data_IF_832655285091
#
_entry.id   IF_832655285091
#
_cell.length_a   1.000
_cell.length_b   1.000
_cell.length_c   1.000
_cell.angle_alpha   90.00
_cell.angle_beta   90.00
_cell.angle_gamma   90.00
#
_symmetry.space_group_name_H-M   'P 1'
#
loop_
_entity.id
_entity.type
_entity.pdbx_description
1 polymer ?
#
# COMPACT_ATOMS: atom_id res chain seq x y z
N UNK A 1 -77.53 -30.03 10.05
CA UNK A 1 -76.64 -29.27 9.07
C UNK A 1 -76.07 -28.65 9.76
N UNK A 2 -76.55 -27.77 10.97
CA UNK A 2 -75.74 -26.93 11.88
C UNK A 2 -74.40 -27.61 12.60
N UNK A 3 -74.29 -28.67 12.94
CA UNK A 3 -73.62 -28.99 13.23
C UNK A 3 -72.07 -29.26 12.31
N UNK A 4 -72.07 -29.41 11.70
CA UNK A 4 -71.55 -29.95 9.90
C UNK A 4 -70.74 -28.10 9.97
N UNK A 5 -71.35 -27.39 10.18
CA UNK A 5 -71.11 -26.03 9.77
C UNK A 5 -70.16 -25.53 11.19
N UNK A 6 -70.55 -25.87 12.63
CA UNK A 6 -69.57 -25.23 13.32
C UNK A 6 -68.19 -26.35 13.19
N UNK A 7 -68.21 -27.52 12.93
CA UNK A 7 -67.11 -28.53 13.33
C UNK A 7 -66.03 -27.67 11.65
N UNK A 8 -66.54 -27.36 10.70
CA UNK A 8 -66.05 -26.83 9.88
C UNK A 8 -65.41 -25.59 10.18
N UNK A 9 -65.70 -24.53 10.80
CA UNK A 9 -65.17 -22.93 10.90
C UNK A 9 -64.26 -23.60 12.19
N UNK A 10 -64.45 -24.06 13.10
CA UNK A 10 -63.50 -24.35 14.12
C UNK A 10 -62.25 -25.37 13.85
N UNK A 11 -62.48 -26.11 12.37
CA UNK A 11 -60.99 -26.05 11.76
C UNK A 11 -60.40 -25.39 10.81
N UNK A 12 -61.45 -24.20 10.38
CA UNK A 12 -60.56 -23.06 9.09
C UNK A 12 -59.99 -22.33 10.64
N UNK A 13 -60.62 -21.99 11.88
CA UNK A 13 -60.14 -21.48 12.90
C UNK A 13 -58.89 -21.54 13.61
N UNK A 14 -58.54 -23.54 13.02
CA UNK A 14 -57.39 -23.84 13.74
C UNK A 14 -56.44 -23.89 13.15
N UNK A 15 -56.54 -23.66 11.71
CA UNK A 15 -55.73 -24.02 10.25
C UNK A 15 -55.25 -22.53 10.43
N UNK A 16 -56.20 -21.51 10.53
CA UNK A 16 -55.55 -19.99 10.77
C UNK A 16 -54.80 -19.75 12.06
N UNK A 17 -55.33 -20.11 13.13
CA UNK A 17 -54.18 -20.05 14.07
C UNK A 17 -52.52 -20.83 14.05
N UNK A 18 -52.59 -21.76 13.60
CA UNK A 18 -51.23 -22.60 13.23
C UNK A 18 -50.76 -21.28 12.32
N UNK A 19 -51.26 -21.12 10.66
CA UNK A 19 -50.50 -19.96 10.42
C UNK A 19 -50.14 -18.74 10.53
N UNK A 20 -51.12 -18.53 11.66
CA UNK A 20 -50.63 -16.90 12.78
C UNK A 20 -49.08 -17.25 13.04
N UNK A 21 -48.93 -18.17 13.79
CA UNK A 21 -47.88 -19.05 14.63
C UNK A 21 -46.90 -18.88 13.45
N UNK A 22 -46.73 -19.60 12.49
CA UNK A 22 -45.46 -20.04 11.49
C UNK A 22 -45.39 -18.44 10.58
N UNK A 23 -46.44 -17.45 10.84
CA UNK A 23 -46.31 -16.36 10.16
C UNK A 23 -44.91 -15.39 11.27
N UNK A 24 -45.72 -15.73 12.97
CA UNK A 24 -45.31 -15.02 13.92
C UNK A 24 -43.56 -15.82 14.12
N UNK A 25 -43.23 -16.68 13.74
CA UNK A 25 -41.99 -17.46 13.92
C UNK A 25 -40.75 -17.12 12.48
N UNK A 26 -41.42 -17.06 11.31
CA UNK A 26 -40.73 -16.70 10.37
C UNK A 26 -40.32 -14.82 10.49
N UNK A 27 -41.42 -14.85 10.60
CA UNK A 27 -40.66 -12.87 10.99
C UNK A 27 -39.97 -12.59 11.88
N UNK A 28 -39.68 -12.90 13.37
CA UNK A 28 -38.94 -13.67 14.17
C UNK A 28 -37.56 -14.36 13.70
N UNK A 29 -37.34 -14.74 12.92
CA UNK A 29 -36.15 -15.24 11.92
C UNK A 29 -35.35 -14.23 11.44
N UNK A 30 -36.68 -13.68 10.46
CA UNK A 30 -36.13 -12.18 9.59
C UNK A 30 -35.51 -11.20 10.49
N UNK A 31 -36.60 -11.25 11.32
CA UNK A 31 -35.79 -9.93 12.23
C UNK A 31 -34.30 -10.41 12.85
N UNK A 32 -33.74 -11.47 13.07
CA UNK A 32 -33.02 -12.10 13.55
C UNK A 32 -31.60 -12.05 12.54
N UNK A 33 -32.06 -12.34 11.32
CA UNK A 33 -30.91 -12.25 9.98
C UNK A 33 -30.54 -11.01 9.81
N UNK A 34 -31.94 -10.03 9.72
CA UNK A 34 -31.88 -8.45 9.15
C UNK A 34 -30.42 -7.93 10.28
N UNK A 35 -30.78 -8.35 11.74
CA UNK A 35 -29.83 -7.62 12.50
C UNK A 35 -28.12 -7.50 12.29
N UNK A 36 -28.14 -9.55 11.96
CA UNK A 36 -27.03 -10.15 11.88
C UNK A 36 -26.47 -9.33 10.29
N UNK A 37 -27.00 -8.70 9.15
CA UNK A 37 -26.86 -7.79 8.09
C UNK A 37 -26.24 -7.01 8.68
N UNK A 38 -27.31 -5.89 9.48
CA UNK A 38 -26.80 -4.79 10.04
C UNK A 38 -25.63 -4.95 10.18
N UNK A 39 -25.20 -5.66 11.43
CA UNK A 39 -23.90 -5.60 12.23
C UNK A 39 -22.71 -5.50 11.14
N UNK A 40 -23.09 -6.97 10.02
CA UNK A 40 -21.88 -7.05 9.13
C UNK A 40 -22.21 -5.96 8.64
N UNK A 41 -22.52 -5.26 8.19
CA UNK A 41 -22.54 -3.81 7.17
C UNK A 41 -21.68 -2.81 7.73
N UNK A 42 -21.96 -2.33 8.78
CA UNK A 42 -21.27 -1.49 10.17
C UNK A 42 -19.70 -1.91 9.99
N UNK A 43 -19.78 -3.24 9.86
CA UNK A 43 -18.14 -3.83 10.14
C UNK A 43 -17.52 -3.69 8.90
N UNK A 44 -18.43 -3.88 7.79
CA UNK A 44 -17.77 -3.43 6.44
C UNK A 44 -17.59 -2.13 6.41
N UNK A 45 -18.31 -1.47 5.99
CA UNK A 45 -18.23 -0.07 6.51
C UNK A 45 -17.05 0.71 7.03
N UNK A 46 -16.89 0.13 8.52
CA UNK A 46 -15.38 0.66 8.97
C UNK A 46 -14.38 0.09 8.27
N UNK A 47 -14.26 -0.82 8.07
CA UNK A 47 -13.48 -1.50 6.73
C UNK A 47 -12.73 -0.82 6.09
N UNK A 48 -13.73 -0.38 4.94
CA UNK A 48 -14.04 0.63 3.76
C UNK A 48 -13.38 2.25 4.46
N UNK A 49 -13.77 2.37 5.85
CA UNK A 49 -13.31 3.79 5.84
C UNK A 49 -11.83 3.87 6.18
N UNK A 50 -11.53 2.92 7.06
CA UNK A 50 -10.15 2.93 6.84
C UNK A 50 -9.23 2.59 5.81
N UNK A 51 -9.55 1.79 4.89
CA UNK A 51 -8.54 1.56 3.84
C UNK A 51 -8.92 2.99 2.51
N UNK A 52 -10.00 3.38 2.89
CA UNK A 52 -9.96 4.91 2.29
C UNK A 52 -9.05 5.87 2.70
N UNK A 53 -9.04 6.32 4.27
CA UNK A 53 -7.99 6.86 4.91
C UNK A 53 -6.71 6.53 4.40
N UNK A 54 -5.98 5.76 4.87
CA UNK A 54 -4.99 5.11 4.24
C UNK A 54 -4.95 5.17 2.43
N UNK A 55 -5.57 5.25 1.67
CA UNK A 55 -5.49 5.30 0.19
C UNK A 55 -5.10 7.03 -0.18
N UNK A 56 -6.15 7.45 0.78
CA UNK A 56 -6.31 9.09 0.91
C UNK A 56 -4.85 9.79 0.79
N UNK A 57 -4.14 9.35 1.95
CA UNK A 57 -3.08 9.54 2.43
C UNK A 57 -1.64 9.13 1.39
N UNK A 58 -1.81 7.87 0.99
CA UNK A 58 -0.77 7.13 0.20
C UNK A 58 -0.92 8.22 -1.53
N UNK A 59 -2.19 8.42 -1.69
CA UNK A 59 -2.30 9.36 -3.18
C UNK A 59 -1.89 10.40 -3.21
N UNK A 60 -1.72 11.40 -1.78
CA UNK A 60 -1.16 12.77 -1.76
C UNK A 60 0.37 12.73 -2.19
N UNK A 61 1.21 11.15 -1.93
CA UNK A 61 2.77 10.98 -1.93
C UNK A 61 2.91 10.40 -2.92
N UNK A 62 2.13 9.82 -3.96
CA UNK A 62 2.98 9.45 -5.66
C UNK A 62 2.90 10.12 -6.55
N UNK A 63 3.72 10.51 -6.60
CA UNK A 63 4.57 11.21 -7.90
C UNK A 63 5.00 10.46 -9.09
N UNK A 64 5.17 10.38 -10.61
CA UNK A 64 4.89 9.63 -11.19
C UNK A 64 6.69 10.46 -11.77
N UNK A 65 7.37 11.40 -11.55
CA UNK A 65 8.27 12.50 -12.37
C UNK A 65 9.33 12.25 -11.27
N UNK A 66 9.38 11.14 -10.23
CA UNK A 66 10.74 10.87 -9.57
C UNK A 66 10.53 11.92 -8.55
N UNK A 67 9.79 12.88 -8.21
CA UNK A 67 10.17 13.65 -6.74
C UNK A 67 9.17 13.56 -5.82
N UNK A 68 9.46 13.18 -4.71
CA UNK A 68 8.78 12.71 -3.57
C UNK A 68 8.75 14.06 -2.35
N UNK A 69 7.88 14.21 -1.88
CA UNK A 69 7.66 14.92 -0.99
C UNK A 69 6.88 14.33 0.33
N UNK A 70 8.01 14.11 1.28
CA UNK A 70 7.71 13.56 2.57
C UNK A 70 7.13 14.23 3.62
N UNK A 71 6.16 14.26 4.29
CA UNK A 71 5.97 14.71 5.35
C UNK A 71 6.20 13.61 6.55
N UNK A 72 6.89 13.98 7.56
CA UNK A 72 6.59 13.17 8.64
C UNK A 72 6.07 13.71 9.87
N UNK A 73 4.72 13.43 10.47
CA UNK A 73 4.48 13.97 11.48
C UNK A 73 5.23 13.10 12.30
N UNK A 74 4.73 14.00 14.04
CA UNK A 74 5.27 13.01 15.23
C UNK A 74 6.72 12.53 15.62
N UNK A 75 7.26 13.81 15.18
CA UNK A 75 8.94 13.31 14.77
C UNK A 75 9.27 13.46 15.97
N UNK A 76 9.15 13.94 17.47
CA UNK A 76 9.71 13.78 18.68
C UNK A 76 9.47 12.54 19.17
N UNK A 77 8.20 11.99 18.92
CA UNK A 77 7.67 10.61 19.07
C UNK A 77 8.36 9.39 18.53
N UNK A 78 8.87 9.46 17.16
CA UNK A 78 9.83 8.82 15.85
C UNK A 78 11.29 8.76 16.90
N UNK A 79 11.53 9.83 17.31
CA UNK A 79 12.92 10.04 18.23
C UNK A 79 12.81 9.62 19.17
N UNK A 80 11.93 9.69 19.99
CA UNK A 80 12.35 8.69 21.30
C UNK A 80 12.01 7.36 21.51
N UNK A 81 11.21 6.89 20.03
CA UNK A 81 11.14 5.60 19.71
C UNK A 81 12.31 4.86 18.77
N UNK A 82 13.19 5.64 18.45
CA UNK A 82 14.46 5.21 18.02
C UNK A 82 15.67 4.82 19.37
N UNK A 83 15.66 6.24 20.09
CA UNK A 83 16.42 6.10 20.97
C UNK A 83 15.86 5.26 22.31
N UNK A 84 14.92 4.66 22.57
CA UNK A 84 14.67 3.31 23.11
C UNK A 84 15.26 2.04 22.12
N UNK A 85 15.19 2.29 20.87
CA UNK A 85 15.86 0.72 20.20
C UNK A 85 14.69 0.29 19.63
N UNK A 86 13.28 0.37 19.72
CA UNK A 86 12.19 0.26 19.30
C UNK A 86 12.31 0.08 18.03
N UNK A 87 12.64 1.43 17.52
CA UNK A 87 11.89 1.38 15.66
C UNK A 87 13.50 2.76 15.20
N UNK A 88 14.63 1.95 14.79
CA UNK A 88 15.24 2.60 14.18
C UNK A 88 15.18 3.48 13.09
N UNK A 89 14.31 2.73 11.97
CA UNK A 89 14.31 3.45 11.32
C UNK A 89 12.59 3.90 10.57
N UNK A 90 12.43 4.68 9.90
CA UNK A 90 11.17 5.03 8.62
C UNK A 90 11.38 4.91 7.56
N UNK A 91 10.34 4.46 6.98
CA UNK A 91 10.32 4.28 5.27
C UNK A 91 9.17 5.36 5.23
N UNK A 92 9.66 5.47 3.95
CA UNK A 92 8.82 6.67 3.11
C UNK A 92 7.67 6.43 2.35
N UNK A 93 6.32 6.52 2.08
CA UNK A 93 5.89 6.55 1.25
C UNK A 93 6.45 5.65 -0.10
N UNK A 94 5.81 5.17 -1.01
CA UNK A 94 6.25 4.67 -2.15
C UNK A 94 6.04 5.82 -3.23
N UNK A 95 7.63 5.82 -4.30
CA UNK A 95 7.14 6.81 -5.57
C UNK A 95 7.72 6.46 -6.54
N UNK A 96 7.41 6.78 -8.32
CA UNK A 96 7.44 6.02 -9.35
C UNK A 96 8.75 6.83 -9.96
N UNK A 97 9.61 6.43 -10.68
CA UNK A 97 10.45 7.53 -11.83
C UNK A 97 9.98 7.67 -12.21
N UNK A 98 8.83 7.31 -13.05
CA UNK A 98 7.68 7.40 -14.31
C UNK A 98 6.83 6.96 -14.61
N UNK A 99 5.47 7.23 -15.17
CA UNK A 99 4.16 6.44 -15.12
C UNK A 99 4.20 4.76 -15.64
N UNK A 100 5.14 4.54 -15.94
CA UNK A 100 5.74 3.21 -16.14
C UNK A 100 6.40 2.44 -15.36
N UNK A 101 7.08 3.14 -14.40
CA UNK A 101 8.45 2.46 -14.14
C UNK A 101 8.35 1.86 -12.55
N UNK A 102 9.83 1.37 -11.97
CA UNK A 102 9.93 1.08 -10.79
C UNK A 102 9.39 1.82 -9.69
N UNK A 103 8.92 0.41 -8.74
CA UNK A 103 8.46 1.44 -7.22
C UNK A 103 9.86 1.41 -6.00
N UNK A 104 9.67 2.93 -6.06
CA UNK A 104 11.28 3.11 -5.05
C UNK A 104 10.47 3.72 -3.73
N UNK A 105 11.21 3.17 -2.91
CA UNK A 105 10.76 3.97 -0.91
C UNK A 105 12.31 4.35 -0.69
N UNK A 106 12.13 5.10 0.16
CA UNK A 106 13.55 5.59 0.98
C UNK A 106 13.71 5.31 2.46
N UNK A 107 14.30 5.09 2.88
CA UNK A 107 14.35 4.27 4.24
C UNK A 107 15.68 5.37 5.28
N UNK A 108 15.53 6.14 5.98
CA UNK A 108 15.90 7.45 6.53
C UNK A 108 16.38 6.70 8.02
N UNK A 109 17.69 6.91 8.46
CA UNK A 109 17.89 6.44 9.76
C UNK A 109 17.04 7.54 10.48
N UNK A 110 17.12 6.86 11.82
CA UNK A 110 16.19 7.74 13.04
C UNK A 110 16.82 8.37 14.17
N UNK A 111 18.62 7.62 14.24
CA UNK A 111 19.53 7.78 15.32
C UNK A 111 20.91 8.61 14.46
N UNK A 112 20.56 9.58 14.43
CA UNK A 112 21.74 10.42 14.63
C UNK A 112 21.70 11.11 16.09
N UNK A 113 22.72 11.35 17.14
CA UNK A 113 23.05 11.86 18.57
C UNK A 113 22.77 12.91 18.70
N UNK A 114 21.40 13.40 19.43
CA UNK A 114 21.44 15.03 20.13
C UNK A 114 21.31 16.10 18.74
N UNK A 115 20.24 16.32 18.29
CA UNK A 115 20.22 17.65 17.19
C UNK A 115 18.62 17.88 17.40
N UNK A 116 17.72 16.94 18.64
CA UNK A 116 16.41 17.23 18.51
C UNK A 116 16.13 18.49 18.46
N UNK A 117 16.75 19.04 19.60
CA UNK A 117 16.48 20.35 20.15
C UNK A 117 17.00 21.60 19.45
N UNK A 118 17.96 21.26 18.02
CA UNK A 118 18.55 22.44 17.03
C UNK A 118 18.34 22.34 15.81
N UNK A 119 17.29 20.98 15.36
CA UNK A 119 17.18 21.09 14.21
C UNK A 119 16.16 21.69 13.64
N UNK A 120 16.71 22.89 12.90
CA UNK A 120 16.07 23.74 11.80
C UNK A 120 15.15 23.48 11.03
N UNK A 121 14.70 22.07 10.62
CA UNK A 121 14.07 21.50 9.72
C UNK A 121 13.12 20.92 10.51
N UNK A 122 13.17 20.78 11.66
CA UNK A 122 11.47 20.71 12.44
C UNK A 122 10.92 21.38 12.85
N UNK A 123 9.49 21.59 12.45
CA UNK A 123 8.64 22.60 12.74
C UNK A 123 7.27 22.35 13.02
N UNK A 124 6.73 22.74 14.29
CA UNK A 124 5.76 22.64 14.90
C UNK A 124 5.30 20.78 14.78
N UNK A 125 6.25 20.28 15.57
CA UNK A 125 6.51 18.19 15.39
C UNK A 125 6.23 17.60 14.12
N UNK A 126 6.78 18.59 12.96
CA UNK A 126 6.75 17.80 11.93
C UNK A 126 7.88 18.48 11.05
N UNK A 127 8.46 17.28 10.08
CA UNK A 127 9.59 17.73 8.80
C UNK A 127 9.00 17.40 7.95
N UNK A 128 9.63 17.92 6.98
CA UNK A 128 9.25 18.00 5.14
C UNK A 128 10.75 17.35 4.36
N UNK A 129 10.38 15.91 3.79
CA UNK A 129 11.82 15.51 2.92
C UNK A 129 11.65 15.72 1.72
N UNK A 130 12.31 16.12 1.26
CA UNK A 130 11.87 16.21 -0.67
C UNK A 130 13.28 15.24 -1.23
N UNK A 131 12.91 14.18 -1.29
CA UNK A 131 13.56 13.27 -2.20
C UNK A 131 13.14 13.45 -3.97
N UNK A 132 14.59 13.59 -4.76
CA UNK A 132 14.60 13.57 -5.90
C UNK A 132 15.71 12.71 -6.98
N UNK A 133 15.06 11.53 -7.84
CA UNK A 133 15.99 11.15 -8.15
C UNK A 133 16.28 11.14 -9.31
N UNK A 134 17.60 11.95 -9.60
CA UNK A 134 18.12 12.20 -10.68
C UNK A 134 18.49 10.82 -11.46
N UNK A 135 18.24 10.87 -11.97
CA UNK A 135 18.38 9.20 -13.03
C UNK A 135 20.10 9.88 -14.24
N UNK A 136 20.06 11.29 -14.55
CA UNK A 136 20.90 11.96 -15.52
C UNK A 136 20.73 10.99 -16.96
N UNK A 137 21.98 10.71 -17.63
CA UNK A 137 22.52 10.02 -18.23
C UNK A 137 21.94 8.35 -18.16
N UNK A 138 22.08 7.76 -16.98
CA UNK A 138 21.68 6.48 -16.63
C UNK A 138 20.40 5.81 -17.47
N UNK A 139 21.27 4.56 -18.31
CA UNK A 139 20.04 4.00 -19.06
C UNK A 139 18.99 3.00 -17.97
N UNK A 140 17.73 3.31 -18.28
CA UNK A 140 16.77 2.96 -17.40
C UNK A 140 17.16 1.56 -17.29
N UNK A 141 17.75 0.76 -18.21
CA UNK A 141 18.23 -0.79 -18.23
C UNK A 141 18.99 -0.87 -17.30
N UNK A 142 19.84 -0.27 -17.12
CA UNK A 142 20.85 -0.61 -15.89
C UNK A 142 20.58 -0.14 -14.42
N UNK A 143 19.25 0.60 -14.38
CA UNK A 143 18.87 0.61 -13.05
C UNK A 143 18.22 -0.54 -12.41
N UNK A 144 17.98 -2.26 -12.74
CA UNK A 144 18.15 -3.21 -11.55
C UNK A 144 19.03 -3.20 -10.89
N UNK A 145 20.58 -3.00 -11.71
CA UNK A 145 21.81 -3.94 -11.13
C UNK A 145 21.94 -2.70 -10.29
N UNK A 146 21.67 -1.46 -10.49
CA UNK A 146 22.33 -0.51 -9.12
C UNK A 146 21.54 -0.45 -7.96
N UNK A 147 20.16 -0.66 -8.42
CA UNK A 147 18.86 -0.65 -6.91
C UNK A 147 19.11 -2.27 -6.71
N UNK A 148 19.57 -3.01 -6.75
CA UNK A 148 19.15 -4.80 -6.34
C UNK A 148 20.82 -5.42 -5.98
N UNK A 149 21.45 -4.58 -5.74
CA UNK A 149 23.33 -5.26 -4.67
C UNK A 149 22.30 -5.83 -3.29
N UNK A 150 22.71 -6.85 -2.99
CA UNK A 150 22.51 -7.63 -1.99
C UNK A 150 22.92 -6.49 -0.84
N UNK A 151 22.10 -6.05 0.08
CA UNK A 151 22.64 -4.85 1.08
C UNK A 151 23.61 -5.67 2.02
N UNK A 152 23.68 -6.79 2.12
CA UNK A 152 24.70 -7.32 3.05
C UNK A 152 26.08 -7.62 2.70
N UNK A 153 26.20 -7.36 1.54
CA UNK A 153 27.82 -7.14 1.19
C UNK A 153 28.66 -5.86 1.84
N UNK A 154 29.89 -5.90 1.89
CA UNK A 154 30.38 -4.79 2.06
C UNK A 154 30.37 -3.55 1.11
N UNK A 155 30.50 -2.39 0.97
CA UNK A 155 30.05 -1.52 0.03
C UNK A 155 31.24 -1.67 -1.19
N UNK A 156 33.09 -2.08 -0.66
CA UNK A 156 33.76 -2.21 -2.22
C UNK A 156 33.42 -3.29 -3.18
N UNK A 157 32.09 -4.24 -2.35
CA UNK A 157 31.99 -5.45 -3.24
C UNK A 157 30.96 -4.97 -3.90
N UNK A 158 29.97 -4.28 -3.44
CA UNK A 158 28.48 -3.76 -3.99
C UNK A 158 29.46 -2.49 -5.33
N UNK A 159 29.99 -2.16 -5.12
CA UNK A 159 30.68 -0.68 -6.32
C UNK A 159 31.52 -1.63 -7.19
N UNK A 160 32.02 -2.74 -6.91
CA UNK A 160 32.68 -3.66 -7.84
C UNK A 160 31.44 -4.50 -8.79
N UNK A 161 30.51 -5.14 -8.14
CA UNK A 161 29.64 -5.71 -8.97
C UNK A 161 28.60 -4.74 -9.92
N UNK A 162 28.66 -3.49 -9.44
CA UNK A 162 27.88 -2.33 -10.25
C UNK A 162 28.22 -2.01 -11.22
N UNK A 163 29.48 -1.80 -10.88
CA UNK A 163 30.66 -1.69 -12.16
C UNK A 163 30.92 -2.51 -13.02
N UNK A 164 30.63 -3.53 -12.71
CA UNK A 164 31.00 -4.78 -13.64
C UNK A 164 29.82 -5.18 -14.44
N UNK A 165 28.67 -5.11 -13.47
CA UNK A 165 27.58 -5.20 -14.66
C UNK A 165 27.17 -4.25 -15.79
N UNK A 166 27.17 -3.01 -15.08
CA UNK A 166 27.27 -1.76 -16.07
C UNK A 166 28.04 -1.84 -17.39
N UNK A 167 29.35 -2.06 -16.85
CA UNK A 167 30.11 -2.23 -18.13
C UNK A 167 29.62 -3.68 -19.38
N UNK A 168 29.59 -4.55 -18.74
CA UNK A 168 28.87 -5.61 -19.36
C UNK A 168 27.68 -5.47 -20.29
N UNK A 169 26.75 -4.15 -19.65
CA UNK A 169 25.50 -3.89 -20.43
C UNK A 169 26.26 -2.85 -21.61
N UNK A 170 27.19 -1.98 -21.23
CA UNK A 170 27.55 -1.01 -22.28
C UNK A 170 28.04 -1.63 -23.43
N UNK A 171 29.07 -3.07 -23.49
CA UNK A 171 29.46 -3.74 -24.18
C UNK A 171 28.77 -4.63 -24.86
N UNK A 172 27.29 -5.32 -24.67
CA UNK A 172 26.53 -5.74 -24.79
C UNK A 172 25.77 -5.01 -26.44
N UNK A 173 25.66 -3.61 -26.01
CA UNK A 173 24.94 -2.50 -26.29
C UNK A 173 25.49 -2.27 -27.52
N UNK A 174 27.33 -1.64 -27.45
CA UNK A 174 27.84 -1.54 -28.61
C UNK A 174 28.57 -2.23 -29.82
N UNK A 175 27.98 -3.80 -28.89
CA UNK A 175 27.98 -4.75 -30.06
C UNK A 175 26.66 -5.11 -30.81
N UNK A 176 25.74 -4.56 -30.31
CA UNK A 176 24.39 -5.02 -31.01
C UNK A 176 24.24 -3.72 -31.95
N UNK A 177 25.00 -2.33 -31.80
CA UNK A 177 25.18 -1.14 -32.61
C UNK A 177 26.31 -1.71 -33.52
N UNK A 178 27.03 -2.00 -33.81
CA UNK A 178 27.77 -2.23 -34.48
C UNK A 178 27.66 -3.94 -35.81
N UNK A 179 26.67 -4.28 -34.74
CA UNK A 179 25.75 -5.17 -36.22
C UNK A 179 24.82 -4.82 -36.65
N UNK A 180 24.00 -4.52 -35.62
CA UNK A 180 22.72 -3.14 -36.68
C UNK A 180 24.10 -2.22 -38.10
N UNK A 181 24.81 -1.77 -37.46
CA UNK A 181 25.56 -0.30 -38.22
C UNK A 181 25.81 -1.45 -39.60
N UNK A 182 26.85 -3.04 -39.33
CA UNK A 182 27.16 -3.75 -40.47
C UNK A 182 26.23 -4.45 -41.29
N UNK A 183 25.35 -4.63 -40.50
CA UNK A 183 23.75 -5.21 -41.51
C UNK A 183 23.54 -4.36 -42.68
N UNK A 184 23.28 -2.76 -42.36
CA UNK A 184 23.34 -1.79 -42.95
C UNK A 184 24.36 -1.61 -43.96
N UNK A 185 25.53 -1.73 -44.12
CA UNK A 185 26.37 -1.61 -44.97
C UNK A 185 26.34 -2.42 -46.24
N UNK A 186 25.79 -4.17 -46.05
CA UNK A 186 25.46 -4.78 -46.51
C UNK A 186 24.30 -4.99 -47.56
N UNK A 187 23.74 -4.19 -47.42
CA UNK A 187 22.42 -3.39 -48.75
C UNK A 187 22.59 -2.53 -49.57
#
# INVERSE_FOLDING_TARGET
>A
MIMRSVTTINEKMKRLGDRLIVQKNTLQCLNQECLLLKMSREQTNACIKKMKSDQDEYLHYISYDGTLIWKITNVDQKFAEAQSGKQTSIESPVFYSSSYDYKISFQGPTSEKNIASENCYVRDDTMFIKIMLDFGETLREVLPYILSVNRGLPTHIQEAIRCMKIEKYKQAREALIAEIIRNDQEI
#
